data_IF_316414827571
#
_entry.id   IF_316414827571
#
_cell.length_a   1.000
_cell.length_b   1.000
_cell.length_c   1.000
_cell.angle_alpha   90.00
_cell.angle_beta   90.00
_cell.angle_gamma   90.00
#
_symmetry.space_group_name_H-M   'P 1'
#
loop_
_entity.id
_entity.type
_entity.pdbx_description
1 polymer ?
#
# COMPACT_ATOMS: atom_id res chain seq x y z
N UNK A 1 13.40 62.45 -9.57
CA UNK A 1 12.08 62.29 -8.82
C UNK A 1 11.81 61.35 -9.02
N UNK A 2 11.02 60.29 -8.25
CA UNK A 2 9.80 59.52 -7.54
C UNK A 2 9.69 58.03 -8.84
N UNK A 3 9.59 56.75 -8.50
CA UNK A 3 9.29 55.99 -7.15
C UNK A 3 9.55 54.79 -7.14
N UNK A 4 10.08 54.14 -6.11
CA UNK A 4 9.63 52.94 -5.65
C UNK A 4 9.91 51.84 -6.51
N UNK A 5 10.82 50.57 -6.77
CA UNK A 5 10.74 49.60 -5.37
C UNK A 5 9.50 48.61 -5.47
N UNK A 6 10.07 47.50 -5.49
CA UNK A 6 9.44 45.97 -5.15
C UNK A 6 10.56 44.94 -5.63
N UNK A 7 10.81 44.35 -4.35
CA UNK A 7 11.84 42.89 -4.60
C UNK A 7 10.64 41.82 -4.13
N UNK A 8 11.05 40.88 -5.16
CA UNK A 8 10.26 39.44 -4.48
C UNK A 8 11.21 38.28 -5.24
N UNK A 9 12.60 38.00 -4.27
CA UNK A 9 12.35 37.03 -3.36
C UNK A 9 11.36 36.22 -3.67
N UNK A 10 11.82 35.14 -3.74
CA UNK A 10 11.87 33.75 -3.65
C UNK A 10 13.02 32.40 -4.08
N UNK A 11 14.00 32.33 -3.48
CA UNK A 11 14.52 30.90 -3.95
C UNK A 11 13.58 29.50 -3.21
N UNK A 12 13.95 28.85 -3.61
CA UNK A 12 13.61 27.09 -3.30
C UNK A 12 12.34 26.69 -3.18
N UNK A 13 12.85 25.18 -3.59
CA UNK A 13 11.73 23.96 -3.42
C UNK A 13 10.32 23.92 -4.51
N UNK A 14 10.25 22.90 -5.01
CA UNK A 14 10.35 21.66 -4.74
C UNK A 14 10.55 21.06 -6.32
N UNK A 15 11.66 20.22 -6.23
CA UNK A 15 11.21 19.10 -7.37
C UNK A 15 10.19 18.52 -7.16
N UNK A 16 9.72 18.93 -7.94
CA UNK A 16 8.04 18.20 -8.73
C UNK A 16 8.28 16.74 -9.31
N UNK A 17 8.50 15.91 -7.83
CA UNK A 17 8.20 14.48 -8.18
C UNK A 17 6.90 14.10 -8.67
N UNK A 18 6.68 13.57 -9.19
CA UNK A 18 5.30 13.19 -9.75
C UNK A 18 4.33 12.60 -7.83
N UNK A 19 4.03 13.81 -7.81
CA UNK A 19 2.74 13.42 -6.66
C UNK A 19 1.86 12.16 -6.48
N UNK A 20 1.60 11.37 -7.52
CA UNK A 20 0.81 10.36 -8.22
C UNK A 20 0.87 9.03 -7.52
N UNK A 21 1.87 9.07 -6.00
CA UNK A 21 2.33 7.81 -5.29
C UNK A 21 1.67 8.34 -4.03
N UNK A 22 0.90 8.97 -4.06
CA UNK A 22 0.61 9.30 -2.38
C UNK A 22 -0.98 9.28 -2.10
N UNK A 23 -1.30 8.12 -2.65
CA UNK A 23 -2.91 7.68 -1.91
C UNK A 23 -3.22 6.23 -2.26
N UNK A 24 -2.37 5.38 -2.72
CA UNK A 24 -2.67 3.97 -2.54
C UNK A 24 -1.37 3.25 -2.25
N UNK A 25 -0.21 4.07 -1.63
CA UNK A 25 0.57 3.30 -1.17
C UNK A 25 0.91 3.31 0.62
N UNK A 26 0.11 3.72 0.97
CA UNK A 26 0.00 3.82 2.36
C UNK A 26 -1.18 2.49 2.92
N UNK A 27 -1.76 2.92 1.90
CA UNK A 27 -3.45 2.01 2.03
C UNK A 27 -3.16 0.08 1.97
N UNK A 28 -2.30 0.00 1.38
CA UNK A 28 -2.22 -1.37 0.94
C UNK A 28 -1.92 -2.11 2.14
N UNK A 29 -1.34 -1.66 3.36
CA UNK A 29 -0.16 -2.18 4.15
C UNK A 29 -1.46 -1.88 5.17
N UNK A 30 -2.21 -1.27 5.09
CA UNK A 30 -3.62 -0.77 5.97
C UNK A 30 -4.73 -1.94 5.63
N UNK A 31 -4.97 -2.88 4.51
CA UNK A 31 -5.32 -3.93 4.29
C UNK A 31 -5.10 -5.58 5.15
N UNK A 32 -3.82 -5.23 5.66
CA UNK A 32 -2.82 -6.37 6.22
C UNK A 32 -4.19 -7.11 7.49
N UNK A 33 -4.52 -6.35 8.04
CA UNK A 33 -5.27 -6.94 9.42
C UNK A 33 -6.80 -7.28 9.06
N UNK A 34 -7.01 -6.69 7.75
CA UNK A 34 -8.55 -7.36 7.54
C UNK A 34 -8.28 -8.59 6.11
N UNK A 35 -7.04 -8.93 5.90
CA UNK A 35 -6.56 -9.96 5.21
C UNK A 35 -6.44 -11.04 6.11
N UNK A 36 -5.92 -10.78 7.42
CA UNK A 36 -5.83 -11.66 8.65
C UNK A 36 -6.60 -12.12 8.82
N UNK A 37 -8.03 -11.16 9.00
CA UNK A 37 -9.21 -11.49 9.55
C UNK A 37 -9.98 -12.35 8.81
N UNK A 38 -9.70 -12.09 7.45
CA UNK A 38 -10.74 -13.04 6.19
C UNK A 38 -9.91 -14.29 6.01
N UNK A 39 -8.45 -14.33 6.55
CA UNK A 39 -8.06 -15.96 6.43
C UNK A 39 -8.50 -16.88 7.69
N UNK A 40 -8.57 -15.96 8.74
CA UNK A 40 -9.83 -16.73 9.95
C UNK A 40 -10.53 -17.24 9.59
N UNK A 41 -11.42 -16.85 8.69
CA UNK A 41 -13.11 -17.39 8.28
C UNK A 41 -12.65 -17.79 6.67
N UNK A 42 -11.37 -18.44 6.17
CA UNK A 42 -11.04 -18.74 5.29
C UNK A 42 -11.91 -20.26 4.79
N UNK A 43 -12.93 -20.27 4.25
CA UNK A 43 -13.54 -21.79 4.10
C UNK A 43 -13.19 -22.28 2.82
N UNK A 44 -12.05 -21.65 1.90
CA UNK A 44 -11.34 -22.53 0.97
C UNK A 44 -10.51 -23.53 0.94
N UNK A 45 -9.81 -24.05 0.25
CA UNK A 45 -8.56 -25.35 -0.05
C UNK A 45 -7.47 -25.32 1.10
N UNK A 46 -7.34 -25.54 1.56
CA UNK A 46 -6.01 -25.82 2.95
C UNK A 46 -4.54 -25.72 2.45
N UNK A 47 -4.63 -25.44 1.02
CA UNK A 47 -3.00 -25.06 -0.31
C UNK A 47 -3.41 -23.88 0.14
N UNK A 48 -4.60 -23.41 -0.44
CA UNK A 48 -4.85 -21.86 -1.01
C UNK A 48 -4.63 -20.95 0.47
N UNK A 49 -5.01 -21.60 1.73
CA UNK A 49 -5.02 -21.00 2.75
C UNK A 49 -3.76 -20.43 3.13
N UNK A 50 -3.38 -21.79 3.22
CA UNK A 50 -1.69 -21.96 3.55
C UNK A 50 -0.68 -20.58 2.58
N UNK A 51 -1.15 -20.68 1.44
CA UNK A 51 -0.67 -19.63 0.21
C UNK A 51 -0.91 -18.14 0.79
N UNK A 52 -2.19 -18.10 1.14
CA UNK A 52 -3.17 -16.56 1.25
C UNK A 52 -2.04 -16.12 2.94
N UNK A 53 -1.55 -17.28 3.59
CA UNK A 53 -0.92 -16.77 5.09
C UNK A 53 0.21 -16.45 4.29
N UNK A 54 1.09 -17.56 3.41
CA UNK A 54 2.87 -16.70 2.87
C UNK A 54 2.55 -15.65 2.28
N UNK A 55 1.68 -15.38 1.59
CA UNK A 55 1.70 -13.63 1.13
C UNK A 55 1.34 -12.77 2.35
N UNK A 56 0.70 -13.14 2.72
CA UNK A 56 0.09 -11.73 4.38
C UNK A 56 1.33 -11.59 5.05
N UNK A 57 2.06 -12.84 5.29
CA UNK A 57 3.59 -12.80 6.42
C UNK A 57 4.32 -11.61 5.61
N UNK A 58 4.43 -11.82 4.34
CA UNK A 58 5.84 -11.64 3.57
C UNK A 58 5.16 -10.02 2.84
N UNK A 59 4.02 -9.86 2.84
CA UNK A 59 3.88 -8.38 2.46
C UNK A 59 3.93 -7.92 4.19
N UNK A 60 3.85 -8.25 5.38
CA UNK A 60 3.82 -7.46 6.25
C UNK A 60 5.39 -7.27 6.71
N UNK A 61 6.10 -8.20 6.07
CA UNK A 61 7.58 -8.09 6.29
C UNK A 61 8.47 -6.79 5.47
N UNK A 62 7.64 -6.88 4.27
CA UNK A 62 7.76 -5.80 3.36
C UNK A 62 7.46 -4.30 3.66
N UNK A 63 5.89 -4.45 4.62
CA UNK A 63 5.27 -3.22 5.12
C UNK A 63 6.42 -2.70 6.19
N UNK A 64 6.86 -3.41 7.11
CA UNK A 64 8.05 -3.15 7.92
C UNK A 64 9.30 -2.67 7.62
N UNK A 65 9.87 -3.57 6.11
CA UNK A 65 11.35 -3.04 5.63
C UNK A 65 10.78 -1.40 5.05
N UNK A 66 9.44 -1.48 5.04
CA UNK A 66 8.96 -0.10 4.10
C UNK A 66 9.31 0.45 2.81
N UNK A 67 9.04 -1.13 2.05
CA UNK A 67 8.83 -1.45 0.70
C UNK A 67 7.34 -1.80 0.64
N UNK A 68 6.70 -0.84 1.02
CA UNK A 68 5.15 -1.37 0.47
C UNK A 68 4.94 -1.52 -1.25
N UNK A 69 5.75 -0.67 -1.97
CA UNK A 69 5.56 -0.97 -3.41
C UNK A 69 5.94 -2.81 -3.65
N UNK A 70 6.64 -3.34 -3.12
CA UNK A 70 6.78 -5.06 -3.04
C UNK A 70 5.62 -5.56 -2.46
N UNK A 71 5.48 -5.23 -1.37
CA UNK A 71 4.23 -5.66 -0.30
C UNK A 71 3.09 -5.89 -1.08
N UNK A 72 2.77 -4.44 -2.02
CA UNK A 72 1.48 -3.92 -2.62
C UNK A 72 0.82 -5.52 -3.69
N UNK A 73 2.28 -6.51 -4.26
CA UNK A 73 2.13 -7.84 -5.08
C UNK A 73 1.52 -8.92 -4.35
N UNK A 74 2.24 -8.71 -2.91
CA UNK A 74 1.85 -10.19 -2.16
C UNK A 74 0.12 -9.86 -1.50
N UNK A 75 0.30 -8.69 -1.29
CA UNK A 75 -1.28 -8.18 -0.64
C UNK A 75 -2.33 -8.21 -1.75
N UNK A 76 -2.41 -8.27 -3.16
CA UNK A 76 -2.98 -8.18 -4.24
C UNK A 76 -3.56 -9.63 -4.59
N UNK A 77 -2.16 -10.92 -4.39
CA UNK A 77 -2.86 -11.68 -4.31
C UNK A 77 -3.74 -12.47 -3.36
N UNK A 78 -2.64 -12.12 -1.54
CA UNK A 78 -3.77 -12.69 -0.97
C UNK A 78 -5.05 -12.06 -1.01
N UNK A 79 -5.37 -10.98 -1.22
CA UNK A 79 -7.17 -10.73 -0.89
C UNK A 79 -7.69 -11.51 -2.45
N UNK A 80 -7.16 -11.67 -3.52
CA UNK A 80 -7.54 -12.22 -4.41
C UNK A 80 -7.84 -13.45 -3.82
N UNK A 81 -7.33 -14.75 -2.99
CA UNK A 81 -7.60 -15.35 -2.74
C UNK A 81 -8.28 -15.47 -1.31
N UNK A 82 -8.26 -14.67 -0.57
CA UNK A 82 -8.90 -14.80 0.38
C UNK A 82 -10.60 -13.97 0.33
N UNK A 83 -10.38 -12.97 -0.35
CA UNK A 83 -12.05 -12.85 -0.67
C UNK A 83 -12.83 -12.97 -2.16
N UNK A 84 -11.84 -13.90 -2.89
CA UNK A 84 -12.55 -14.61 -3.68
C UNK A 84 -13.75 -15.73 -3.49
N UNK A 85 -12.89 -16.37 -1.91
CA UNK A 85 -14.15 -17.30 -1.66
C UNK A 85 -15.25 -16.85 -0.66
N UNK A 86 -15.34 -15.69 -0.64
CA UNK A 86 -16.20 -14.90 -0.30
C UNK A 86 -17.31 -15.05 -1.24
N UNK A 87 -17.30 -15.53 -2.54
CA UNK A 87 -18.39 -14.84 -3.76
C UNK A 87 -18.90 -16.34 -4.04
N UNK A 88 -18.87 -17.60 -3.36
CA UNK A 88 -19.37 -19.07 -3.90
C UNK A 88 -20.29 -19.20 -2.65
#
# INVERSE_FOLDING_TARGET
>A
MSRSITIAVLAALLLGAPAWAQSSKAKSCDLLPELKQGLKHFDGKPADRDRAKWQIETAEKLCKEGKADEAKGYIDVAHGLVLKDHKH
#
